data_IF_299552346867
#
_entry.id   IF_299552346867
#
_cell.length_a   1.000
_cell.length_b   1.000
_cell.length_c   1.000
_cell.angle_alpha   90.00
_cell.angle_beta   90.00
_cell.angle_gamma   90.00
#
_symmetry.space_group_name_H-M   'P 1'
#
loop_
_entity.id
_entity.type
_entity.pdbx_description
1 polymer ?
#
# COMPACT_ATOMS: atom_id res chain seq x y z
N UNK A 1 15.01 -8.78 7.49
CA UNK A 1 13.98 -9.76 7.26
C UNK A 1 14.47 -10.50 5.73
N UNK A 2 14.34 -11.45 5.03
CA UNK A 2 14.52 -11.66 3.68
C UNK A 2 13.12 -11.55 3.31
N UNK A 3 12.77 -10.48 1.91
CA UNK A 3 11.59 -9.99 1.39
C UNK A 3 11.73 -11.14 0.20
N UNK A 4 10.50 -11.91 0.65
CA UNK A 4 9.93 -13.28 -0.67
C UNK A 4 9.63 -12.45 -1.66
N UNK A 5 8.72 -11.52 -1.88
CA UNK A 5 8.08 -10.74 -2.73
C UNK A 5 9.45 -10.08 -3.90
N UNK A 6 10.33 -9.99 -3.24
CA UNK A 6 11.50 -9.81 -4.22
C UNK A 6 11.95 -11.19 -5.04
N UNK A 7 11.40 -12.83 -4.58
CA UNK A 7 11.80 -13.66 -4.75
C UNK A 7 11.01 -13.82 -6.54
N UNK A 8 11.85 -13.65 -7.67
CA UNK A 8 10.90 -13.80 -9.31
C UNK A 8 10.09 -14.85 -8.78
N UNK A 9 10.23 -16.16 -8.49
CA UNK A 9 9.21 -17.43 -8.67
C UNK A 9 7.94 -17.00 -7.43
N UNK A 10 8.07 -16.19 -6.36
CA UNK A 10 7.81 -16.22 -5.69
C UNK A 10 6.26 -15.21 -6.18
N UNK A 11 6.43 -13.91 -6.58
CA UNK A 11 6.30 -12.80 -7.43
C UNK A 11 5.52 -12.72 -8.26
N UNK A 12 5.69 -13.90 -9.28
CA UNK A 12 5.18 -14.73 -10.40
C UNK A 12 3.44 -15.20 -10.56
N UNK A 13 4.10 -15.97 -9.46
CA UNK A 13 2.98 -16.98 -8.73
C UNK A 13 1.94 -15.84 -7.62
N UNK A 14 2.47 -15.14 -6.77
CA UNK A 14 1.59 -13.83 -6.77
C UNK A 14 0.72 -12.86 -7.22
N UNK A 15 1.49 -13.06 -8.45
CA UNK A 15 0.78 -11.68 -9.61
C UNK A 15 -0.35 -12.96 -10.51
N UNK A 16 -0.65 -13.67 -10.07
CA UNK A 16 -1.77 -14.55 -10.53
C UNK A 16 -3.11 -13.99 -9.84
N UNK A 17 -2.45 -13.69 -8.52
CA UNK A 17 -4.14 -14.04 -7.38
C UNK A 17 -5.07 -13.18 -8.05
N UNK A 18 -6.44 -13.51 -7.73
CA UNK A 18 -7.17 -12.63 -8.33
C UNK A 18 -7.02 -10.96 -7.65
N UNK A 19 -6.51 -10.91 -6.11
CA UNK A 19 -6.46 -9.42 -5.53
C UNK A 19 -5.18 -8.60 -6.55
N UNK A 20 -4.20 -9.29 -7.41
CA UNK A 20 -2.85 -9.17 -7.74
C UNK A 20 -3.66 -8.53 -9.23
N UNK A 21 -4.37 -9.47 -10.06
CA UNK A 21 -4.70 -8.66 -11.22
C UNK A 21 -5.94 -8.02 -11.03
N UNK A 22 -6.83 -8.01 -10.20
CA UNK A 22 -8.31 -7.06 -10.24
C UNK A 22 -8.24 -5.82 -9.32
N UNK A 23 -7.25 -5.87 -8.37
CA UNK A 23 -7.49 -4.92 -6.98
C UNK A 23 -7.88 -4.99 -5.93
N UNK A 24 -8.41 -4.04 -5.70
CA UNK A 24 -9.40 -4.26 -4.45
C UNK A 24 -10.95 -4.65 -4.46
N UNK A 25 -11.24 -5.11 -6.19
CA UNK A 25 -12.74 -5.49 -6.16
C UNK A 25 -12.40 -6.74 -5.87
N UNK A 26 -11.24 -7.68 -5.77
CA UNK A 26 -11.36 -8.67 -5.96
C UNK A 26 -10.50 -9.14 -4.61
N UNK A 27 -9.90 -8.03 -4.09
CA UNK A 27 -10.04 -8.53 -2.41
C UNK A 27 -10.68 -9.07 -1.44
N UNK A 28 -11.03 -10.33 -0.63
CA UNK A 28 -11.82 -10.30 0.19
C UNK A 28 -12.35 -9.45 0.80
N UNK A 29 -11.55 -8.89 1.88
CA UNK A 29 -11.73 -8.55 2.97
C UNK A 29 -12.13 -6.66 2.67
N UNK A 30 -11.78 -6.55 1.41
CA UNK A 30 -12.17 -4.89 0.70
C UNK A 30 -13.77 -4.72 1.56
N UNK A 31 -15.00 -5.47 0.73
CA UNK A 31 -16.08 -5.04 1.09
C UNK A 31 -16.06 -4.67 2.98
N UNK A 32 -15.44 -5.18 3.67
CA UNK A 32 -15.54 -5.04 5.00
C UNK A 32 -14.74 -3.51 5.49
N UNK A 33 -13.96 -3.80 5.07
CA UNK A 33 -12.63 -2.69 5.17
C UNK A 33 -12.96 -1.09 4.72
N UNK A 34 -13.58 -1.10 3.27
CA UNK A 34 -13.95 0.16 2.39
C UNK A 34 -15.27 0.83 3.38
N UNK A 35 -15.95 0.63 3.92
CA UNK A 35 -16.87 1.51 5.10
C UNK A 35 -15.95 1.94 6.74
N UNK A 36 -15.12 1.31 6.69
CA UNK A 36 -14.16 2.09 7.60
C UNK A 36 -13.35 3.22 7.33
N UNK A 37 -13.26 3.66 6.44
CA UNK A 37 -12.77 4.46 5.70
C UNK A 37 -13.30 5.98 6.27
N UNK A 38 -12.37 6.83 7.04
CA UNK A 38 -13.29 8.37 7.32
C UNK A 38 -12.84 9.26 5.76
N UNK A 39 -13.57 10.16 5.68
CA UNK A 39 -13.32 10.95 4.10
C UNK A 39 -12.06 11.42 3.96
N UNK A 40 -11.35 11.56 2.91
CA UNK A 40 -10.07 11.23 2.51
C UNK A 40 -9.78 12.68 1.92
N UNK A 41 -11.01 13.40 1.62
CA UNK A 41 -11.12 15.04 0.79
C UNK A 41 -10.20 15.78 1.04
N UNK A 42 -9.07 16.21 0.62
CA UNK A 42 -8.08 17.01 1.05
C UNK A 42 -6.90 16.37 2.31
N UNK A 43 -6.95 14.90 2.38
CA UNK A 43 -6.00 14.49 3.44
C UNK A 43 -4.78 14.17 2.96
N UNK A 44 -3.81 14.04 4.24
CA UNK A 44 -2.60 13.09 3.62
C UNK A 44 -2.67 11.77 4.33
N UNK A 45 -2.31 10.99 3.61
CA UNK A 45 -2.40 9.07 3.61
C UNK A 45 -1.11 8.72 3.71
N UNK A 46 -0.68 7.94 4.81
CA UNK A 46 0.79 6.77 4.62
C UNK A 46 -0.03 5.53 4.19
N UNK A 47 0.71 4.76 3.34
CA UNK A 47 -0.23 3.11 3.17
C UNK A 47 1.05 2.43 3.35
N UNK A 48 1.23 1.34 4.19
CA UNK A 48 1.89 0.49 5.21
C UNK A 48 2.00 -0.53 4.59
N UNK A 49 2.86 -1.29 3.80
CA UNK A 49 3.15 -2.25 2.98
C UNK A 49 2.14 -2.35 2.10
N UNK A 50 2.21 -1.20 0.68
CA UNK A 50 1.71 -1.00 0.18
C UNK A 50 1.36 -1.69 -1.39
N UNK A 51 2.10 -2.74 -1.64
CA UNK A 51 2.27 -3.60 -2.00
C UNK A 51 2.17 -3.31 -3.40
N UNK A 52 1.05 -3.67 -4.17
CA UNK A 52 0.92 -2.71 -5.85
C UNK A 52 0.03 -1.08 -5.77
N UNK A 53 0.00 -0.69 -4.38
CA UNK A 53 -0.35 0.64 -4.50
C UNK A 53 -1.95 0.60 -4.59
N UNK A 54 -2.70 -0.47 -4.62
CA UNK A 54 -4.58 -0.12 -4.63
C UNK A 54 -5.05 0.53 -4.13
N UNK A 55 -4.61 0.88 -2.44
CA UNK A 55 -4.94 2.01 -1.61
C UNK A 55 -4.25 3.27 -1.57
N UNK A 56 -3.56 3.36 -2.05
CA UNK A 56 -2.87 4.52 -2.58
C UNK A 56 -3.08 5.12 -3.54
N UNK A 57 -3.93 4.67 -4.95
CA UNK A 57 -4.83 4.81 -5.73
C UNK A 57 -6.41 4.99 -5.28
N UNK A 58 -6.97 4.49 -4.71
CA UNK A 58 -8.12 4.63 -3.96
C UNK A 58 -7.98 5.70 -3.11
N UNK A 59 -7.24 5.78 -2.45
CA UNK A 59 -7.08 7.07 -1.30
C UNK A 59 -6.99 8.49 -2.53
N UNK A 60 -6.12 8.69 -3.68
CA UNK A 60 -6.51 9.39 -4.82
C UNK A 60 -7.56 9.67 -5.34
N UNK A 61 -7.97 8.88 -5.71
CA UNK A 61 -9.51 8.87 -6.17
C UNK A 61 -10.36 9.46 -5.48
N UNK A 62 -10.58 9.30 -3.63
CA UNK A 62 -11.11 9.54 -2.72
C UNK A 62 -10.77 11.50 -2.38
N UNK A 63 -10.07 12.13 -3.10
CA UNK A 63 -9.36 13.04 -2.91
C UNK A 63 -8.50 13.45 -2.11
N UNK A 64 -7.73 12.39 -1.37
CA UNK A 64 -6.75 12.69 -0.84
C UNK A 64 -5.45 13.62 -1.53
N UNK A 65 -4.55 14.58 -1.20
CA UNK A 65 -4.16 15.78 -1.56
C UNK A 65 -2.32 14.71 -1.09
N UNK A 66 -2.08 14.29 -0.58
CA UNK A 66 -0.70 13.34 -0.12
C UNK A 66 -0.73 12.16 0.32
N UNK A 67 -0.32 11.26 -0.44
CA UNK A 67 0.20 9.62 -0.82
C UNK A 67 1.01 9.55 -0.62
N UNK A 68 1.81 8.68 0.64
CA UNK A 68 3.07 7.92 0.40
C UNK A 68 2.23 6.50 0.71
N UNK A 69 2.99 5.86 -0.22
CA UNK A 69 2.87 4.00 0.01
C UNK A 69 4.42 3.76 0.03
N UNK A 70 4.91 2.96 0.51
CA UNK A 70 5.92 2.34 1.29
C UNK A 70 5.62 0.87 1.22
N UNK A 71 6.84 -0.06 0.07
CA UNK A 71 6.38 -1.07 0.54
C UNK A 71 8.25 -1.81 0.99
N UNK A 72 8.82 -3.04 1.46
CA UNK A 72 9.91 -3.21 1.74
C UNK A 72 10.59 -3.79 0.27
N UNK A 73 9.27 -4.12 -0.67
CA UNK A 73 9.88 -4.99 -1.84
C UNK A 73 10.11 -3.84 -3.05
N UNK A 74 10.82 -4.28 -3.44
CA UNK A 74 11.19 -3.13 -4.72
C UNK A 74 10.51 -3.54 -6.10
N UNK A 75 10.33 -4.72 -6.16
CA UNK A 75 9.11 -5.39 -7.03
C UNK A 75 7.52 -4.77 -7.47
N UNK A 76 7.40 -4.96 -5.39
CA UNK A 76 6.16 -4.38 -5.56
C UNK A 76 5.96 -2.68 -5.86
N UNK A 77 6.55 -2.00 -5.28
CA UNK A 77 7.02 -0.49 -5.56
C UNK A 77 7.16 -0.03 -7.17
N UNK A 78 7.85 -0.71 -7.88
CA UNK A 78 8.07 -0.89 -9.20
C UNK A 78 6.66 -0.97 -10.59
N UNK A 79 5.99 -2.07 -9.49
CA UNK A 79 4.78 -2.45 -9.70
C UNK A 79 3.37 -1.42 -9.50
N UNK A 80 3.31 -1.03 -8.29
CA UNK A 80 2.47 0.06 -7.93
C UNK A 80 2.73 1.58 -8.86
N UNK A 81 4.11 1.77 -8.94
CA UNK A 81 4.31 2.97 -9.84
C UNK A 81 3.82 2.56 -11.30
N UNK A 82 4.03 1.56 -11.74
CA UNK A 82 3.47 1.54 -13.28
C UNK A 82 1.58 1.17 -13.18
N UNK A 83 1.10 0.27 -11.96
CA UNK A 83 -0.35 0.01 -12.34
C UNK A 83 -1.00 1.48 -11.68
N UNK A 84 -0.46 2.12 -10.63
CA UNK A 84 -1.67 2.86 -9.90
C UNK A 84 -0.42 4.05 -9.28
N UNK A 85 0.16 4.54 -10.31
CA UNK A 85 0.72 6.20 -10.17
C UNK A 85 -0.41 7.42 -10.30
N UNK A 86 -0.03 8.44 -9.84
CA UNK A 86 -0.82 9.26 -9.55
C UNK A 86 -0.18 10.63 -9.22
N UNK A 87 -0.80 11.86 -9.68
CA UNK A 87 -0.22 13.20 -9.41
C UNK A 87 0.23 13.29 -7.85
N UNK A 88 -0.55 12.75 -7.16
CA UNK A 88 -0.38 13.03 -5.29
C UNK A 88 0.03 12.00 -4.67
N UNK A 89 0.82 10.74 -5.54
CA UNK A 89 0.99 9.17 -4.89
C UNK A 89 2.58 9.81 -5.36
N UNK A 90 3.11 9.20 -3.82
CA UNK A 90 4.56 8.90 -3.63
C UNK A 90 4.87 7.50 -3.22
N UNK A 91 5.81 6.73 -4.17
CA UNK A 91 6.46 5.29 -3.84
C UNK A 91 7.21 5.01 -2.92
N UNK A 92 7.69 4.46 -2.40
CA UNK A 92 8.97 4.65 -1.39
C UNK A 92 9.28 2.69 -1.04
N UNK A 93 10.54 2.91 -1.25
CA UNK A 93 10.83 1.21 -0.99
C UNK A 93 11.46 1.76 0.57
N UNK A 94 10.82 0.97 1.36
CA UNK A 94 11.03 1.14 2.72
C UNK A 94 10.54 0.31 3.87
N UNK A 95 11.54 -0.47 4.66
CA UNK A 95 10.83 -1.16 5.82
C UNK A 95 9.60 -0.14 6.67
N UNK A 96 8.94 -0.85 7.22
CA UNK A 96 7.83 -0.14 8.30
C UNK A 96 8.87 0.00 9.66
N UNK A 97 9.86 -0.44 9.74
CA UNK A 97 10.74 -0.39 11.33
C UNK A 97 11.93 0.85 10.92
N UNK A 98 12.07 1.62 9.21
CA UNK A 98 12.80 2.19 8.73
C UNK A 98 12.66 3.54 8.47
N UNK A 99 10.97 3.69 8.69
CA UNK A 99 10.45 5.08 8.24
C UNK A 99 10.41 5.81 9.89
N UNK A 100 11.01 7.03 9.46
CA UNK A 100 10.72 8.45 10.14
C UNK A 100 9.80 8.31 10.96
N UNK A 101 8.41 8.18 10.91
CA UNK A 101 7.01 8.61 11.28
C UNK A 101 6.78 9.74 12.19
N UNK A 102 7.08 10.78 11.06
CA UNK A 102 7.14 12.75 12.03
C UNK A 102 5.66 12.75 12.18
N UNK A 103 6.11 13.09 13.94
CA UNK A 103 4.62 13.67 14.47
C UNK A 103 3.95 14.66 13.35
N UNK A 104 2.48 13.91 13.60
CA UNK A 104 1.14 15.12 12.40
C UNK A 104 0.93 15.23 11.30
N UNK A 105 1.71 14.42 10.67
CA UNK A 105 2.08 14.17 9.37
C UNK A 105 1.07 13.56 8.38
N UNK A 106 0.47 12.36 8.89
CA UNK A 106 -0.61 11.85 7.89
C UNK A 106 -1.65 11.49 9.04
N UNK A 107 -3.25 12.40 8.23
CA UNK A 107 -4.66 12.57 8.82
C UNK A 107 -4.97 10.89 8.60
N UNK A 108 -4.58 10.03 7.98
CA UNK A 108 -4.50 8.21 7.41
C UNK A 108 -3.86 7.11 7.72
N UNK A 109 -3.92 6.78 8.64
CA UNK A 109 -2.67 5.34 8.06
C UNK A 109 -3.34 4.18 7.99
N UNK A 110 -2.71 3.65 6.71
CA UNK A 110 -3.56 2.62 6.19
C UNK A 110 -2.64 1.42 6.53
N UNK A 111 -2.97 0.20 7.05
CA UNK A 111 -2.14 -1.12 6.97
C UNK A 111 -3.10 -2.25 6.82
N UNK A 112 -2.96 -2.97 5.73
CA UNK A 112 -3.74 -4.41 5.33
C UNK A 112 -3.15 -5.28 4.57
N UNK A 113 -3.40 -6.17 6.11
CA UNK A 113 -1.99 -7.28 5.97
C UNK A 113 -1.01 -7.48 5.93
N UNK A 114 -0.29 -6.44 5.85
CA UNK A 114 0.74 -5.99 6.35
C UNK A 114 1.69 -6.52 7.78
N UNK A 115 0.65 -5.74 8.74
CA UNK A 115 1.73 -6.31 9.84
C UNK A 115 2.11 -7.69 10.54
N UNK A 116 1.55 -8.59 9.99
CA UNK A 116 1.57 -10.18 10.33
C UNK A 116 3.11 -10.42 10.02
N UNK A 117 3.66 -9.65 9.32
CA UNK A 117 5.04 -9.57 9.03
C UNK A 117 6.31 -9.32 9.72
N UNK A 118 5.33 -8.56 10.70
CA UNK A 118 6.20 -7.99 11.75
C UNK A 118 6.61 -8.88 12.83
N UNK A 119 7.96 -8.90 13.67
CA UNK A 119 8.10 -9.78 14.14
C UNK A 119 8.00 -9.22 16.06
N UNK A 120 8.24 -7.63 16.38
CA UNK A 120 7.66 -7.43 17.26
C UNK A 120 6.83 -5.96 16.64
N UNK A 121 5.49 -5.74 17.68
CA UNK A 121 4.75 -4.39 16.99
C UNK A 121 3.99 -3.89 18.74
#
# INVERSE_FOLDING_TARGET
MNNEYDNEKFFEEYAKMSRSKEGLKAAGEWHQLKPLFPSLEGKSVLDLGCGYGWHCKFAEEQGATKILGIDLSKKMIEEAQKRNSGNQIEYRISGLEEYDYPENEWDCVISNLALHYIEDI
#
